data_IF_471600535670
#
_entry.id   IF_471600535670
#
_cell.length_a   1.000
_cell.length_b   1.000
_cell.length_c   1.000
_cell.angle_alpha   90.00
_cell.angle_beta   90.00
_cell.angle_gamma   90.00
#
_symmetry.space_group_name_H-M   'P 1'
#
loop_
_entity.id
_entity.type
_entity.pdbx_description
1 polymer ?
#
# COMPACT_ATOMS: atom_id res chain seq x y z
N UNK A 1 20.64 3.13 14.56
CA UNK A 1 20.19 2.43 13.90
C UNK A 1 21.06 2.54 12.69
N UNK A 2 21.69 1.71 12.27
CA UNK A 2 22.81 2.02 11.53
C UNK A 2 22.30 1.22 10.33
N UNK A 3 22.46 2.03 9.49
CA UNK A 3 22.38 2.37 7.92
C UNK A 3 22.26 1.17 7.09
N UNK A 4 21.78 0.15 6.60
CA UNK A 4 21.99 -0.86 5.97
C UNK A 4 22.71 -0.18 4.66
N UNK A 5 23.94 -1.12 3.89
CA UNK A 5 24.88 -0.75 3.48
C UNK A 5 23.98 -0.34 2.05
N UNK A 6 24.59 0.47 1.11
CA UNK A 6 23.92 1.13 0.01
C UNK A 6 23.42 0.23 -1.09
N UNK A 7 24.12 -0.98 -1.05
CA UNK A 7 24.06 -2.01 -2.27
C UNK A 7 22.59 -3.19 -1.49
N UNK A 8 22.45 -3.25 -0.96
CA UNK A 8 20.80 -3.60 0.45
C UNK A 8 19.41 -3.11 -0.43
N UNK A 9 19.98 -1.51 -0.57
CA UNK A 9 18.84 -0.86 -1.24
C UNK A 9 18.69 -0.94 -2.89
N UNK A 10 19.48 -1.40 -3.21
CA UNK A 10 19.37 -1.72 -4.78
C UNK A 10 18.66 -2.92 -5.53
N UNK A 11 18.46 -3.82 -4.03
CA UNK A 11 17.74 -5.12 -4.53
C UNK A 11 16.72 -5.05 -4.24
N UNK A 12 15.53 -5.71 -5.59
CA UNK A 12 13.67 -6.01 -5.27
C UNK A 12 13.89 -5.76 -3.83
N UNK A 13 12.30 -5.90 -3.48
CA UNK A 13 11.88 -5.90 -2.55
C UNK A 13 11.95 -7.71 -1.73
N UNK A 14 11.47 -8.44 -3.14
CA UNK A 14 11.32 -10.10 -2.74
C UNK A 14 12.89 -10.56 -2.43
N UNK A 15 13.78 -9.69 -2.75
CA UNK A 15 15.34 -10.39 -2.42
C UNK A 15 15.38 -9.65 -1.44
N UNK A 16 15.44 -8.40 -0.52
CA UNK A 16 15.88 -7.95 0.86
C UNK A 16 14.75 -8.82 2.05
N UNK A 17 13.82 -9.44 1.12
CA UNK A 17 12.65 -10.10 2.22
C UNK A 17 13.00 -11.52 2.44
N UNK A 18 13.44 -12.32 1.30
CA UNK A 18 14.37 -13.31 1.42
C UNK A 18 15.53 -13.57 2.49
N UNK A 19 16.45 -12.78 2.03
CA UNK A 19 17.63 -12.17 2.89
C UNK A 19 17.70 -11.94 4.24
N UNK A 20 16.62 -11.53 4.44
CA UNK A 20 16.28 -11.05 6.22
C UNK A 20 15.86 -12.18 6.58
N UNK A 21 14.93 -13.02 6.23
CA UNK A 21 14.26 -14.57 6.53
C UNK A 21 15.41 -15.38 6.85
N UNK A 22 16.55 -15.63 5.67
CA UNK A 22 17.54 -16.10 5.37
C UNK A 22 18.66 -15.86 6.87
N UNK A 23 18.58 -14.77 7.05
CA UNK A 23 19.66 -14.55 8.02
C UNK A 23 19.70 -14.57 9.38
N UNK A 24 17.84 -14.25 9.60
CA UNK A 24 17.36 -14.37 10.66
C UNK A 24 17.34 -15.78 11.21
N UNK A 25 17.41 -16.42 10.61
CA UNK A 25 17.37 -18.50 10.58
C UNK A 25 18.52 -18.63 11.04
N UNK A 26 19.41 -18.13 10.10
CA UNK A 26 21.10 -18.56 10.34
C UNK A 26 21.51 -18.37 11.78
N UNK A 27 21.33 -16.99 12.15
CA UNK A 27 21.78 -16.53 13.50
C UNK A 27 20.81 -17.38 14.66
N UNK A 28 19.62 -17.64 13.86
CA UNK A 28 18.71 -18.30 15.68
C UNK A 28 19.31 -19.76 15.50
N UNK A 29 19.68 -20.78 14.40
CA UNK A 29 19.72 -21.94 14.21
C UNK A 29 21.12 -21.91 15.00
N UNK A 30 22.32 -21.03 14.46
CA UNK A 30 23.63 -20.44 15.49
C UNK A 30 23.75 -20.62 16.64
N UNK A 31 22.81 -20.06 16.66
CA UNK A 31 22.64 -19.80 18.16
C UNK A 31 22.31 -20.80 18.97
N UNK A 32 21.78 -21.60 18.44
CA UNK A 32 20.99 -23.18 19.24
C UNK A 32 22.13 -24.30 19.41
N UNK A 33 22.62 -24.10 17.58
CA UNK A 33 23.73 -25.19 17.45
C UNK A 33 24.64 -24.70 18.43
N UNK A 34 25.49 -23.48 18.38
CA UNK A 34 26.30 -23.20 19.57
C UNK A 34 25.80 -23.82 20.91
N UNK A 35 24.86 -23.20 21.32
CA UNK A 35 24.49 -23.78 22.34
C UNK A 35 24.46 -24.97 23.03
N UNK A 36 23.91 -25.97 22.24
CA UNK A 36 24.01 -27.54 22.01
C UNK A 36 25.22 -28.26 22.25
N UNK A 37 26.35 -28.07 21.39
CA UNK A 37 27.59 -27.76 21.29
C UNK A 37 28.56 -28.04 22.97
N UNK A 38 28.17 -26.67 23.44
CA UNK A 38 28.33 -26.25 24.61
C UNK A 38 27.72 -27.17 25.90
N UNK A 39 26.32 -27.25 25.78
CA UNK A 39 26.02 -27.97 26.98
C UNK A 39 26.28 -29.68 26.52
N UNK A 40 26.44 -29.86 25.66
CA UNK A 40 27.06 -31.35 25.29
C UNK A 40 28.63 -31.61 25.44
N UNK A 41 29.50 -30.20 25.40
CA UNK A 41 30.87 -30.79 25.85
C UNK A 41 30.41 -30.74 27.63
N UNK A 42 30.47 -29.84 28.11
CA UNK A 42 30.42 -29.57 29.45
C UNK A 42 30.18 -30.99 30.47
N UNK A 43 28.43 -31.85 29.74
CA UNK A 43 27.92 -32.74 29.99
C UNK A 43 29.01 -34.21 30.14
N UNK A 44 29.50 -33.94 28.57
CA UNK A 44 30.37 -35.12 28.42
C UNK A 44 32.16 -34.90 29.36
N UNK A 45 32.50 -34.01 29.74
CA UNK A 45 33.21 -34.01 30.10
C UNK A 45 33.38 -34.16 31.94
N UNK A 46 32.06 -33.79 32.04
CA UNK A 46 31.71 -33.96 33.30
C UNK A 46 31.33 -35.69 33.84
N UNK A 47 30.84 -35.99 32.52
CA UNK A 47 30.44 -37.22 33.08
C UNK A 47 31.53 -38.22 32.65
N UNK A 48 32.49 -37.59 32.39
CA UNK A 48 34.09 -38.60 32.27
C UNK A 48 35.12 -38.14 33.48
N UNK A 49 34.42 -37.00 34.15
CA UNK A 49 35.13 -36.61 35.49
C UNK A 49 34.73 -37.44 36.45
N UNK A 50 33.77 -37.83 36.85
CA UNK A 50 32.68 -38.42 37.85
C UNK A 50 33.10 -40.23 37.47
N UNK A 51 33.29 -40.64 36.03
CA UNK A 51 33.51 -41.86 35.79
C UNK A 51 35.24 -41.85 35.94
N UNK A 52 35.55 -41.23 36.15
CA UNK A 52 37.34 -41.11 36.80
C UNK A 52 37.14 -41.30 37.97
N UNK A 53 36.60 -40.19 39.08
CA UNK A 53 36.41 -40.63 39.86
C UNK A 53 35.38 -42.21 41.12
N UNK A 54 34.92 -42.38 40.06
CA UNK A 54 34.18 -43.35 40.82
C UNK A 54 34.72 -44.77 40.05
N UNK A 55 36.12 -44.59 39.28
CA UNK A 55 36.42 -46.02 38.86
C UNK A 55 37.30 -46.58 40.05
N UNK A 56 36.90 -47.58 40.34
CA UNK A 56 37.78 -48.38 41.50
C UNK A 56 38.40 -49.62 40.39
N UNK A 57 40.11 -49.30 40.69
CA UNK A 57 40.88 -50.60 40.27
C UNK A 57 40.85 -51.69 40.88
N UNK A 58 40.54 -52.70 40.67
CA UNK A 58 40.79 -54.40 41.57
C UNK A 58 42.03 -54.21 42.62
N UNK A 59 41.59 -54.36 43.93
CA UNK A 59 42.93 -54.92 44.49
C UNK A 59 43.83 -55.54 44.23
N UNK A 60 43.50 -56.61 43.54
CA UNK A 60 44.73 -57.73 42.95
C UNK A 60 45.53 -56.84 41.96
N UNK A 61 45.13 -56.00 41.28
CA UNK A 61 45.52 -55.49 40.27
C UNK A 61 46.62 -54.90 40.46
N UNK A 62 45.97 -53.60 41.56
CA UNK A 62 47.20 -52.99 42.37
C UNK A 62 48.14 -53.62 42.88
N UNK A 63 48.23 -54.80 43.46
CA UNK A 63 49.06 -55.40 44.83
C UNK A 63 49.96 -56.06 43.40
N UNK A 64 49.93 -56.69 42.41
CA UNK A 64 50.50 -56.99 41.22
C UNK A 64 51.42 -56.03 40.48
N UNK A 65 51.02 -55.23 40.51
CA UNK A 65 51.17 -53.76 39.61
C UNK A 65 52.45 -53.39 40.75
N UNK A 66 52.22 -53.01 41.93
CA UNK A 66 53.31 -52.08 42.89
C UNK A 66 54.17 -53.34 43.63
N UNK A 67 54.02 -55.10 43.18
CA UNK A 67 55.14 -55.95 42.74
C UNK A 67 55.86 -55.65 41.64
N UNK A 68 55.65 -55.30 40.75
CA UNK A 68 56.47 -55.86 39.40
C UNK A 68 57.08 -54.01 39.69
N UNK A 69 56.60 -52.97 39.91
CA UNK A 69 57.39 -52.07 39.93
C UNK A 69 58.48 -51.98 41.18
N UNK A 70 58.21 -53.02 41.97
CA UNK A 70 59.46 -53.31 43.11
C UNK A 70 60.36 -54.26 42.61
N UNK A 71 60.49 -54.88 41.16
CA UNK A 71 61.07 -55.72 40.67
C UNK A 71 61.38 -57.25 40.85
N UNK A 72 59.93 -57.61 41.41
CA UNK A 72 59.33 -58.83 41.44
C UNK A 72 59.56 -59.35 40.50
N UNK A 73 59.14 -60.45 40.69
CA UNK A 73 59.23 -61.83 39.21
C UNK A 73 57.94 -61.57 38.82
N UNK A 74 57.86 -60.97 37.40
CA UNK A 74 56.48 -60.50 36.93
C UNK A 74 55.92 -61.94 36.37
N UNK A 75 54.23 -61.58 37.40
CA UNK A 75 52.91 -62.32 36.67
C UNK A 75 52.94 -61.31 35.69
N UNK A 76 52.53 -61.71 34.52
CA UNK A 76 51.40 -61.14 32.99
C UNK A 76 50.41 -60.09 33.60
N UNK A 77 50.58 -58.46 33.59
CA UNK A 77 49.81 -57.45 34.09
C UNK A 77 49.14 -57.39 33.10
N UNK A 78 47.93 -57.68 32.42
CA UNK A 78 47.45 -57.08 31.24
C UNK A 78 46.95 -56.27 31.58
N UNK A 79 46.94 -55.30 29.89
CA UNK A 79 46.65 -53.95 30.48
C UNK A 79 45.23 -54.04 29.83
N UNK A 80 44.03 -53.10 31.18
CA UNK A 80 43.10 -52.47 31.54
C UNK A 80 42.42 -51.91 29.93
N UNK A 81 41.63 -52.56 29.36
CA UNK A 81 41.11 -51.94 27.96
C UNK A 81 40.16 -50.44 28.10
N UNK A 82 39.91 -50.09 28.98
CA UNK A 82 39.36 -48.76 28.85
C UNK A 82 39.85 -47.42 29.94
N UNK A 83 41.23 -47.78 30.22
CA UNK A 83 41.73 -47.07 31.50
C UNK A 83 43.31 -47.14 31.14
N UNK A 84 44.07 -46.52 31.61
CA UNK A 84 45.90 -46.03 31.69
C UNK A 84 45.83 -46.03 33.17
N UNK A 85 46.56 -46.73 34.13
CA UNK A 85 46.47 -46.79 34.88
C UNK A 85 48.10 -46.88 35.70
N UNK A 86 48.81 -45.68 36.08
CA UNK A 86 50.37 -45.75 36.91
C UNK A 86 50.38 -45.25 38.24
N UNK A 87 51.27 -45.43 39.05
CA UNK A 87 51.64 -45.28 40.18
C UNK A 87 52.92 -44.69 39.79
N UNK A 88 52.84 -43.34 41.33
CA UNK A 88 53.58 -42.38 40.99
C UNK A 88 54.49 -41.91 42.46
N UNK A 89 55.61 -42.05 42.25
CA UNK A 89 56.02 -41.82 44.04
C UNK A 89 56.10 -40.58 44.23
N UNK A 90 57.01 -40.10 45.58
CA UNK A 90 56.90 -39.08 46.28
C UNK A 90 58.13 -38.00 44.79
N UNK A 91 58.96 -38.60 44.31
CA UNK A 91 59.62 -38.45 43.21
C UNK A 91 59.61 -38.18 42.01
N UNK A 92 58.43 -38.18 41.86
CA UNK A 92 58.12 -37.80 39.94
C UNK A 92 58.03 -39.20 39.22
N UNK A 93 58.94 -40.50 40.23
CA UNK A 93 58.73 -41.83 39.21
C UNK A 93 57.74 -42.11 38.86
N UNK A 94 57.18 -42.94 37.46
CA UNK A 94 56.23 -43.22 37.00
C UNK A 94 56.48 -44.81 36.79
N UNK A 95 56.17 -45.53 37.14
CA UNK A 95 55.63 -47.36 37.19
C UNK A 95 54.09 -47.28 36.63
N UNK A 96 53.66 -47.56 35.57
CA UNK A 96 52.68 -48.43 34.59
C UNK A 96 53.28 -50.15 34.23
N UNK A 97 51.88 -50.85 34.26
CA UNK A 97 51.67 -51.92 33.30
C UNK A 97 52.79 -51.96 31.90
N UNK A 98 53.27 -53.15 31.70
CA UNK A 98 53.67 -53.36 30.72
C UNK A 98 52.90 -53.26 29.52
N UNK A 99 53.77 -52.60 27.92
CA UNK A 99 52.66 -52.49 27.42
C UNK A 99 51.91 -51.05 27.38
N UNK A 100 51.66 -50.34 28.28
CA UNK A 100 50.62 -48.83 28.63
C UNK A 100 51.54 -47.81 28.17
N UNK A 101 50.93 -46.81 27.85
CA UNK A 101 51.61 -45.39 27.02
C UNK A 101 51.62 -45.12 28.34
N UNK A 102 53.00 -44.66 29.07
CA UNK A 102 53.24 -43.63 29.98
C UNK A 102 52.51 -42.32 30.10
N UNK A 103 51.71 -41.96 31.38
CA UNK A 103 51.91 -40.60 31.33
C UNK A 103 52.25 -39.33 31.86
N UNK A 104 52.62 -38.53 31.39
CA UNK A 104 53.52 -37.82 31.86
C UNK A 104 53.15 -36.98 33.42
N UNK A 105 53.77 -36.52 34.04
CA UNK A 105 53.84 -36.49 35.22
C UNK A 105 53.41 -35.04 35.82
N UNK A 106 52.48 -34.31 36.17
CA UNK A 106 52.77 -32.88 36.42
C UNK A 106 52.95 -32.92 38.31
N UNK A 107 53.15 -31.36 38.42
CA UNK A 107 53.42 -31.06 40.04
C UNK A 107 52.58 -31.76 40.58
N UNK A 108 51.28 -31.80 40.49
CA UNK A 108 49.79 -31.79 40.83
C UNK A 108 49.88 -32.85 41.52
N UNK A 109 50.49 -34.16 40.59
CA UNK A 109 50.52 -35.53 40.75
C UNK A 109 51.65 -35.70 41.73
N UNK A 110 52.48 -35.37 42.13
CA UNK A 110 53.34 -35.21 43.00
C UNK A 110 53.38 -34.76 44.42
N UNK A 111 52.56 -33.69 44.33
CA UNK A 111 52.01 -33.08 45.07
C UNK A 111 50.92 -34.18 45.96
N UNK A 112 49.94 -34.72 45.09
CA UNK A 112 49.05 -36.22 46.03
C UNK A 112 49.98 -37.28 46.21
N UNK A 113 50.75 -37.43 45.65
CA UNK A 113 52.14 -38.58 46.21
C UNK A 113 52.88 -38.30 47.36
N UNK A 114 52.96 -37.06 47.89
CA UNK A 114 53.61 -36.18 48.59
C UNK A 114 52.76 -35.96 50.10
N UNK A 115 51.00 -36.46 49.84
CA UNK A 115 50.57 -36.40 50.74
C UNK A 115 49.85 -34.37 50.92
N UNK A 116 50.24 -33.84 49.94
CA UNK A 116 49.83 -32.24 49.97
C UNK A 116 48.72 -32.36 49.29
N UNK A 117 48.13 -32.84 48.74
CA UNK A 117 46.71 -33.05 48.60
C UNK A 117 45.87 -34.11 48.35
N UNK A 118 44.22 -34.00 48.60
CA UNK A 118 43.86 -35.52 48.84
C UNK A 118 43.71 -36.15 47.00
N UNK A 119 43.50 -35.78 46.20
CA UNK A 119 43.46 -35.84 44.47
C UNK A 119 43.52 -34.20 43.92
N UNK A 120 43.94 -34.92 42.43
CA UNK A 120 43.78 -34.10 41.34
C UNK A 120 43.05 -34.37 40.14
N UNK A 121 43.02 -33.47 39.18
CA UNK A 121 42.30 -34.10 38.07
C UNK A 121 42.79 -32.76 36.71
N UNK A 122 43.49 -33.17 35.79
CA UNK A 122 43.49 -32.60 34.57
C UNK A 122 43.83 -32.81 33.57
N UNK A 123 44.42 -32.47 32.32
CA UNK A 123 44.72 -33.46 31.00
C UNK A 123 46.21 -33.36 30.46
N UNK A 124 46.56 -34.01 30.66
CA UNK A 124 48.09 -34.47 30.22
C UNK A 124 48.23 -35.39 28.98
N UNK A 125 49.41 -35.25 28.02
CA UNK A 125 49.49 -35.80 27.20
C UNK A 125 50.51 -37.27 27.91
N UNK A 126 49.79 -38.39 26.92
CA UNK A 126 50.32 -39.80 26.84
C UNK A 126 51.49 -39.52 26.05
N UNK A 127 52.47 -40.74 26.20
CA UNK A 127 54.04 -41.10 25.64
C UNK A 127 53.29 -40.98 24.09
N UNK A 128 52.68 -41.74 23.31
CA UNK A 128 51.72 -41.65 22.34
C UNK A 128 50.92 -40.63 21.70
N UNK A 129 51.39 -39.34 22.41
CA UNK A 129 51.15 -37.86 22.23
C UNK A 129 49.11 -37.72 22.31
N UNK A 130 48.50 -38.80 22.81
CA UNK A 130 47.02 -38.70 22.96
C UNK A 130 46.78 -37.69 24.31
N UNK A 131 45.99 -36.49 23.88
CA UNK A 131 45.36 -36.31 25.67
C UNK A 131 44.89 -37.17 26.21
N UNK A 132 44.89 -37.15 27.66
CA UNK A 132 44.71 -38.03 28.32
C UNK A 132 43.87 -36.86 29.52
N UNK A 133 42.59 -37.21 30.08
CA UNK A 133 42.03 -36.84 31.49
C UNK A 133 42.64 -37.81 32.85
N UNK A 134 43.42 -36.93 33.71
CA UNK A 134 43.87 -37.83 34.36
C UNK A 134 43.31 -37.55 35.90
N UNK A 135 43.08 -38.34 36.43
CA UNK A 135 42.65 -38.44 37.68
C UNK A 135 43.60 -39.15 38.71
N UNK A 136 44.30 -37.96 39.84
CA UNK A 136 45.09 -38.52 40.52
C UNK A 136 45.17 -39.01 41.99
N UNK A 137 44.59 -39.44 42.79
CA UNK A 137 44.04 -39.71 44.03
C UNK A 137 45.75 -40.79 44.80
N UNK A 138 45.62 -40.30 46.59
CA UNK A 138 46.46 -41.06 47.12
C UNK A 138 46.03 -42.36 47.22
N UNK A 139 47.24 -43.54 47.09
CA UNK A 139 47.09 -45.08 47.68
C UNK A 139 47.24 -45.31 48.91
N UNK A 140 46.37 -45.45 49.73
CA UNK A 140 46.64 -46.26 50.75
C UNK A 140 46.86 -47.68 50.66
N UNK A 141 48.28 -48.02 50.46
CA UNK A 141 48.73 -49.15 50.67
C UNK A 141 48.12 -50.25 51.97
N UNK A 142 47.53 -50.75 51.95
CA UNK A 142 47.27 -51.42 53.77
C UNK A 142 47.77 -51.81 54.57
N UNK A 143 47.69 -51.80 55.79
CA UNK A 143 48.36 -52.24 57.19
C UNK A 143 48.63 -53.72 56.57
N UNK A 144 49.62 -54.23 55.87
CA UNK A 144 49.89 -55.73 55.75
C UNK A 144 51.57 -55.60 56.09
N UNK A 145 52.01 -56.57 57.28
CA UNK A 145 53.60 -56.81 57.87
C UNK A 145 54.20 -57.05 56.43
N UNK A 146 54.99 -55.96 55.83
CA UNK A 146 56.09 -56.13 54.94
C UNK A 146 55.40 -54.73 53.83
N UNK A 147 54.53 -53.97 53.94
CA UNK A 147 53.93 -52.23 53.55
C UNK A 147 54.62 -51.50 53.95
N UNK A 148 55.67 -51.16 53.02
CA UNK A 148 56.58 -50.23 52.92
C UNK A 148 56.02 -48.60 52.77
N UNK A 149 56.15 -47.95 53.60
CA UNK A 149 55.85 -46.50 54.10
C UNK A 149 55.59 -45.77 52.87
N UNK A 150 55.26 -46.04 51.66
CA UNK A 150 56.01 -45.45 50.50
C UNK A 150 54.93 -44.47 50.29
N UNK A 151 54.97 -43.33 50.33
CA UNK A 151 54.04 -42.30 49.93
C UNK A 151 53.67 -42.19 47.96
N UNK A 152 52.74 -42.81 47.98
CA UNK A 152 52.07 -43.33 46.52
C UNK A 152 50.70 -43.47 45.78
N UNK A 153 50.99 -42.41 44.95
CA UNK A 153 49.77 -42.16 44.33
C UNK A 153 49.50 -42.99 42.91
N UNK A 154 47.68 -43.11 42.79
CA UNK A 154 47.67 -43.98 41.78
C UNK A 154 46.91 -42.89 40.46
N UNK A 155 47.51 -42.90 39.58
CA UNK A 155 46.78 -42.11 38.78
C UNK A 155 46.10 -42.80 37.55
N UNK A 156 44.90 -42.54 37.01
CA UNK A 156 43.84 -43.34 36.68
C UNK A 156 43.34 -42.52 35.32
N UNK A 157 43.69 -42.54 34.21
CA UNK A 157 43.01 -41.91 32.89
C UNK A 157 42.74 -42.50 31.94
N UNK A 158 41.62 -41.44 31.18
CA UNK A 158 40.93 -41.85 30.02
C UNK A 158 41.53 -41.33 28.89
N UNK A 159 41.52 -41.42 27.31
CA UNK A 159 41.40 -40.83 26.34
C UNK A 159 40.10 -39.69 26.37
N UNK A 160 40.99 -38.47 26.51
CA UNK A 160 39.91 -37.62 25.61
C UNK A 160 38.94 -37.43 24.27
N UNK A 161 39.57 -38.37 23.57
CA UNK A 161 38.85 -39.25 22.42
C UNK A 161 37.68 -39.42 22.83
N UNK A 162 37.03 -39.76 23.71
CA UNK A 162 35.80 -39.98 24.44
C UNK A 162 34.69 -38.88 24.33
N UNK A 163 35.27 -37.77 24.50
CA UNK A 163 34.75 -36.67 24.69
C UNK A 163 34.71 -36.09 23.01
N UNK A 164 35.94 -35.86 22.60
CA UNK A 164 35.95 -35.00 21.40
C UNK A 164 35.53 -35.63 20.11
N UNK A 165 35.83 -36.93 20.19
CA UNK A 165 35.00 -37.79 18.92
C UNK A 165 32.94 -37.60 18.60
N UNK A 166 32.85 -37.69 19.95
CA UNK A 166 31.47 -37.64 19.70
C UNK A 166 30.92 -35.91 19.50
N UNK A 167 31.82 -35.22 20.24
CA UNK A 167 31.64 -33.91 20.31
C UNK A 167 31.68 -33.10 18.13
N UNK A 168 33.02 -34.13 17.67
CA UNK A 168 33.12 -33.66 16.15
C UNK A 168 31.81 -34.30 15.47
N UNK A 169 31.46 -35.15 15.48
CA UNK A 169 30.57 -35.46 14.70
C UNK A 169 29.54 -35.04 14.91
N UNK A 170 28.56 -34.52 16.06
CA UNK A 170 27.77 -33.59 16.95
C UNK A 170 27.77 -32.26 15.89
N UNK A 171 29.19 -31.61 16.10
CA UNK A 171 29.29 -30.36 15.40
C UNK A 171 29.12 -30.69 13.82
N UNK A 172 29.46 -31.50 13.30
CA UNK A 172 28.66 -32.03 11.42
C UNK A 172 27.67 -32.05 11.24
N UNK A 173 27.17 -32.65 12.15
CA UNK A 173 25.34 -32.91 11.96
C UNK A 173 24.72 -31.62 11.91
N UNK A 174 25.07 -31.09 12.81
CA UNK A 174 24.98 -29.36 13.34
C UNK A 174 24.89 -28.77 12.43
N UNK A 175 26.30 -28.92 12.00
CA UNK A 175 26.49 -27.47 10.44
C UNK A 175 25.59 -28.35 9.29
N UNK A 176 25.26 -29.57 8.99
CA UNK A 176 24.59 -29.82 7.84
C UNK A 176 23.38 -29.69 8.05
N UNK A 177 22.86 -29.83 9.36
CA UNK A 177 21.06 -29.22 9.44
C UNK A 177 21.36 -27.78 9.44
N UNK A 178 22.01 -27.27 9.88
CA UNK A 178 22.03 -25.75 10.04
C UNK A 178 22.23 -25.26 8.25
N UNK A 179 22.81 -25.60 7.59
CA UNK A 179 23.04 -25.66 6.25
C UNK A 179 21.75 -26.11 5.35
N UNK A 180 21.09 -26.93 5.28
CA UNK A 180 19.94 -27.67 4.70
C UNK A 180 18.90 -26.29 5.52
N UNK A 181 18.68 -25.91 6.82
CA UNK A 181 17.67 -24.59 7.33
C UNK A 181 17.99 -23.76 6.67
N UNK A 182 19.06 -23.27 6.90
CA UNK A 182 19.45 -21.77 5.90
C UNK A 182 18.96 -21.76 4.47
N UNK A 183 19.30 -22.86 3.59
CA UNK A 183 19.02 -23.04 1.78
C UNK A 183 17.54 -22.99 2.04
N UNK A 184 16.55 -24.02 2.83
CA UNK A 184 15.39 -24.08 2.86
C UNK A 184 14.71 -22.83 2.95
N UNK A 185 15.40 -21.96 4.30
CA UNK A 185 14.96 -20.65 4.43
C UNK A 185 14.41 -19.61 3.51
N UNK A 186 15.90 -19.53 3.03
CA UNK A 186 15.91 -19.06 1.67
C UNK A 186 15.20 -19.29 0.83
N UNK A 187 14.97 -20.31 0.11
CA UNK A 187 14.21 -20.80 -0.82
C UNK A 187 12.49 -20.54 -0.56
N UNK A 188 12.00 -21.14 0.71
CA UNK A 188 10.84 -20.81 0.95
C UNK A 188 10.53 -19.36 1.07
N UNK A 189 11.46 -17.92 1.89
CA UNK A 189 11.22 -16.71 1.82
C UNK A 189 11.44 -16.06 0.09
N UNK A 190 12.06 -16.67 -0.34
CA UNK A 190 12.13 -16.56 -1.92
C UNK A 190 10.77 -17.10 -2.69
N UNK A 191 10.28 -17.91 -2.75
CA UNK A 191 9.07 -18.37 -2.91
C UNK A 191 7.65 -17.80 -2.32
N UNK A 192 7.59 -17.58 -1.27
CA UNK A 192 6.66 -16.68 -0.57
C UNK A 192 6.76 -15.54 -1.31
N UNK A 193 8.06 -14.18 -1.14
CA UNK A 193 8.17 -13.18 -1.51
C UNK A 193 7.90 -13.18 -3.39
N UNK A 194 7.91 -14.14 -3.69
CA UNK A 194 7.45 -14.15 -5.88
C UNK A 194 6.16 -14.60 -5.73
N UNK A 195 5.56 -14.72 -4.45
CA UNK A 195 4.14 -15.01 -4.98
C UNK A 195 3.04 -14.07 -4.29
N UNK A 196 3.35 -13.41 -3.29
CA UNK A 196 3.38 -12.36 -2.41
C UNK A 196 3.17 -11.32 -2.78
N UNK A 197 3.98 -10.95 -3.97
CA UNK A 197 4.58 -9.69 -4.51
C UNK A 197 4.56 -9.51 -6.07
N UNK A 198 3.26 -10.79 -6.63
CA UNK A 198 3.12 -10.67 -7.72
C UNK A 198 2.22 -9.77 -8.14
N UNK A 199 1.23 -9.52 -7.08
CA UNK A 199 0.44 -8.46 -7.56
C UNK A 199 0.77 -7.42 -7.48
N UNK A 200 1.37 -6.76 -6.94
CA UNK A 200 2.41 -5.64 -6.65
C UNK A 200 3.08 -5.42 -7.99
N UNK A 201 3.69 -6.19 -8.76
CA UNK A 201 4.26 -5.90 -9.74
C UNK A 201 3.29 -5.79 -10.96
N UNK A 202 2.00 -6.55 -11.01
CA UNK A 202 1.14 -6.55 -11.91
C UNK A 202 0.34 -5.23 -12.36
N UNK A 203 0.11 -4.59 -10.73
CA UNK A 203 -0.03 -3.02 -10.58
C UNK A 203 1.12 -2.17 -11.05
N UNK A 204 1.92 -2.42 -10.98
CA UNK A 204 3.22 -1.31 -11.28
C UNK A 204 3.18 -1.46 -13.07
N UNK A 205 3.09 -2.63 -13.23
CA UNK A 205 2.86 -2.40 -15.31
C UNK A 205 1.98 -1.81 -15.99
N UNK A 206 0.27 -2.20 -14.82
CA UNK A 206 -0.90 -1.96 -14.99
C UNK A 206 -0.59 -0.04 -15.34
N UNK A 207 -0.26 0.30 -14.08
CA UNK A 207 0.17 1.87 -13.99
C UNK A 207 0.96 2.44 -14.93
N UNK A 208 1.95 1.61 -15.43
CA UNK A 208 2.99 2.24 -16.31
C UNK A 208 2.24 2.23 -17.82
N UNK A 209 1.83 1.00 -18.21
CA UNK A 209 0.68 1.22 -19.39
C UNK A 209 -0.17 2.28 -19.72
N UNK A 210 -1.18 2.38 -18.61
CA UNK A 210 -1.65 3.37 -18.29
C UNK A 210 -0.96 4.76 -18.83
N UNK A 211 -0.08 5.25 -18.34
CA UNK A 211 0.51 6.16 -18.24
C UNK A 211 1.75 6.08 -19.57
N UNK A 212 1.65 5.85 -20.43
CA UNK A 212 2.28 5.34 -21.51
C UNK A 212 1.55 5.41 -22.86
N UNK A 213 0.07 4.85 -22.49
CA UNK A 213 -0.45 4.74 -23.86
C UNK A 213 -2.09 5.42 -23.47
N UNK A 214 -2.11 6.20 -22.62
CA UNK A 214 -3.25 6.21 -21.89
C UNK A 214 -4.42 5.10 -22.46
N UNK A 215 -4.28 4.08 -22.07
CA UNK A 215 -5.25 3.30 -22.29
C UNK A 215 -6.15 2.49 -21.07
N UNK A 216 -7.14 3.06 -20.91
CA UNK A 216 -8.02 3.40 -19.21
C UNK A 216 -8.60 2.15 -19.53
N UNK A 217 -8.94 1.16 -20.04
CA UNK A 217 -9.85 -0.34 -20.42
C UNK A 217 -9.31 -1.15 -19.78
N UNK A 218 -7.61 -0.87 -19.32
CA UNK A 218 -7.28 -2.14 -18.36
C UNK A 218 -7.60 -1.95 -16.96
N UNK A 219 -7.79 -3.42 -16.47
CA UNK A 219 -8.41 -4.09 -14.94
C UNK A 219 -7.28 -4.69 -14.55
N UNK A 220 -7.13 -4.63 -13.72
CA UNK A 220 -6.26 -5.43 -12.51
C UNK A 220 -7.29 -6.29 -12.12
N UNK A 221 -6.36 -7.71 -11.63
CA UNK A 221 -7.34 -8.72 -11.14
C UNK A 221 -7.95 -8.06 -9.47
N UNK A 222 -9.01 -8.79 -9.57
CA UNK A 222 -8.59 -8.16 -7.53
C UNK A 222 -8.67 -9.43 -7.07
N UNK A 223 -7.89 -10.14 -6.13
CA UNK A 223 -7.78 -11.50 -5.39
C UNK A 223 -8.01 -11.09 -4.26
N UNK A 224 -8.49 -11.66 -3.26
CA UNK A 224 -8.43 -11.58 -2.04
C UNK A 224 -8.94 -9.98 -1.21
N UNK A 225 -8.72 -9.94 0.05
CA UNK A 225 -9.55 -9.25 0.50
C UNK A 225 -8.33 -8.01 1.59
N UNK A 226 -7.13 -8.28 1.11
CA UNK A 226 -6.00 -7.70 1.90
C UNK A 226 -5.83 -6.25 1.39
N UNK A 227 -4.85 -5.31 1.70
CA UNK A 227 -4.41 -3.89 1.22
C UNK A 227 -4.09 -4.32 -0.20
N UNK A 228 -3.49 -4.89 -0.85
CA UNK A 228 -3.04 -5.16 -1.99
C UNK A 228 -4.62 -5.37 -3.41
N UNK A 229 -5.57 -5.85 -2.50
CA UNK A 229 -6.81 -5.98 -3.18
C UNK A 229 -7.49 -5.05 -3.42
N UNK A 230 -7.48 -3.82 -2.02
CA UNK A 230 -7.84 -3.57 -2.16
C UNK A 230 -7.51 -1.66 -2.78
N UNK A 231 -6.18 -1.90 -3.44
CA UNK A 231 -5.01 -0.86 -3.63
C UNK A 231 -5.80 -1.28 -5.39
N UNK A 232 -5.93 -2.12 -5.44
CA UNK A 232 -6.18 -2.87 -6.90
C UNK A 232 -7.34 -2.29 -7.18
N UNK A 233 -8.73 -2.55 -6.31
CA UNK A 233 -10.50 -2.19 -6.29
C UNK A 233 -10.20 -0.18 -6.72
N UNK A 234 -9.21 0.41 -5.48
CA UNK A 234 -9.40 1.62 -5.78
C UNK A 234 -8.48 2.12 -7.31
N UNK A 235 -7.27 1.81 -8.11
CA UNK A 235 -7.20 1.84 -9.15
C UNK A 235 -7.94 1.64 -10.20
N UNK A 236 -8.63 0.44 -10.27
CA UNK A 236 -9.76 -0.02 -11.36
C UNK A 236 -11.12 1.44 -11.06
N UNK A 237 -11.27 1.85 -9.97
CA UNK A 237 -12.56 2.72 -9.61
C UNK A 237 -11.99 4.47 -10.30
N UNK A 238 -10.37 4.15 -10.14
CA UNK A 238 -10.01 5.68 -10.47
C UNK A 238 -10.16 5.84 -11.96
N UNK A 239 -9.68 4.15 -13.04
CA UNK A 239 -9.52 4.32 -14.16
C UNK A 239 -10.66 4.59 -14.79
N UNK A 240 -11.45 4.09 -14.44
CA UNK A 240 -13.18 4.09 -14.38
C UNK A 240 -13.56 5.55 -14.39
N UNK A 241 -13.66 5.65 -13.36
CA UNK A 241 -14.00 7.10 -13.30
C UNK A 241 -13.23 8.27 -14.23
N UNK A 242 -12.27 8.03 -14.58
CA UNK A 242 -11.06 8.82 -15.48
C UNK A 242 -11.51 8.64 -17.08
N UNK A 243 -12.06 7.23 -17.34
CA UNK A 243 -12.57 7.14 -18.54
C UNK A 243 -13.93 7.59 -18.88
N UNK A 244 -14.85 7.72 -17.74
CA UNK A 244 -15.84 7.96 -17.77
C UNK A 244 -15.80 9.54 -18.05
N UNK A 245 -15.38 10.68 -17.19
CA UNK A 245 -14.62 12.02 -17.62
C UNK A 245 -14.08 11.89 -18.93
N UNK A 246 -13.19 11.46 -19.54
CA UNK A 246 -12.90 11.70 -21.16
C UNK A 246 -13.86 11.29 -21.75
N UNK A 247 -14.72 10.33 -21.76
CA UNK A 247 -15.63 10.06 -22.80
C UNK A 247 -17.01 11.44 -22.97
N UNK A 248 -17.07 11.63 -21.73
CA UNK A 248 -18.08 12.60 -21.69
C UNK A 248 -17.17 14.04 -22.22
N UNK A 249 -16.27 14.44 -21.96
CA UNK A 249 -15.01 15.67 -22.73
C UNK A 249 -14.98 15.58 -24.20
N UNK A 250 -15.26 14.37 -24.61
CA UNK A 250 -14.88 13.80 -25.83
C UNK A 250 -16.08 14.21 -26.79
N UNK A 251 -17.17 13.60 -26.05
CA UNK A 251 -18.50 14.01 -26.67
C UNK A 251 -19.27 15.48 -26.39
N UNK A 252 -18.80 16.15 -25.07
CA UNK A 252 -18.64 17.91 -25.50
C UNK A 252 -18.25 18.27 -26.72
N UNK A 253 -16.81 18.05 -26.95
CA UNK A 253 -16.03 18.44 -27.87
C UNK A 253 -17.08 18.29 -29.16
N UNK A 254 -17.28 17.00 -29.53
CA UNK A 254 -18.04 16.51 -30.80
C UNK A 254 -18.95 17.54 -31.12
N UNK A 255 -20.06 17.39 -30.14
CA UNK A 255 -21.16 17.93 -30.06
C UNK A 255 -21.25 19.39 -29.84
N UNK A 256 -20.19 20.27 -29.27
CA UNK A 256 -19.68 21.59 -29.60
C UNK A 256 -19.23 22.11 -31.28
N UNK A 257 -18.20 20.78 -31.85
CA UNK A 257 -18.01 21.14 -33.08
C UNK A 257 -19.23 21.16 -34.01
N UNK A 258 -20.29 20.39 -33.67
CA UNK A 258 -21.53 20.72 -34.40
C UNK A 258 -22.36 21.76 -34.57
N UNK A 259 -22.74 22.43 -33.12
CA UNK A 259 -23.46 23.14 -33.31
C UNK A 259 -22.40 24.65 -33.65
N UNK A 260 -21.65 24.61 -33.45
CA UNK A 260 -20.73 25.68 -33.97
C UNK A 260 -20.49 25.73 -35.58
N UNK A 261 -20.67 25.27 -35.86
CA UNK A 261 -20.78 24.37 -37.16
C UNK A 261 -21.61 25.32 -38.06
N UNK A 262 -22.87 25.77 -37.63
CA UNK A 262 -24.21 25.53 -37.88
C UNK A 262 -24.00 27.42 -38.51
N UNK A 263 -23.68 28.27 -37.47
CA UNK A 263 -24.26 29.33 -37.24
C UNK A 263 -22.58 30.07 -38.28
N UNK A 264 -21.64 29.46 -37.92
CA UNK A 264 -20.71 29.58 -38.54
C UNK A 264 -20.74 29.48 -39.79
N UNK A 265 -21.23 28.88 -40.94
CA UNK A 265 -21.58 28.37 -42.09
C UNK A 265 -22.53 29.68 -42.92
N UNK A 266 -23.57 29.76 -42.24
CA UNK A 266 -24.62 30.72 -42.44
C UNK A 266 -24.06 32.37 -41.91
N UNK A 267 -22.77 32.65 -40.84
CA UNK A 267 -22.73 33.70 -40.98
C UNK A 267 -21.61 33.66 -42.01
N UNK A 268 -20.73 33.14 -42.82
CA UNK A 268 -20.05 33.18 -43.69
C UNK A 268 -20.77 33.27 -45.33
N UNK A 269 -21.57 32.68 -45.38
CA UNK A 269 -22.41 32.58 -46.46
C UNK A 269 -23.42 34.34 -46.91
N UNK A 270 -23.55 34.88 -45.31
CA UNK A 270 -24.50 35.76 -45.16
C UNK A 270 -22.93 37.62 -45.44
N UNK A 271 -21.91 36.96 -45.23
CA UNK A 271 -20.80 38.04 -45.34
C UNK A 271 -20.72 38.10 -46.95
N UNK A 272 -20.43 36.47 -47.63
CA UNK A 272 -20.33 36.29 -48.84
C UNK A 272 -21.04 36.91 -49.60
N UNK A 273 -22.39 37.38 -49.49
CA UNK A 273 -22.91 38.04 -50.47
C UNK A 273 -23.14 38.98 -50.36
N UNK A 274 -22.17 39.75 -49.10
CA UNK A 274 -22.38 41.43 -48.89
C UNK A 274 -21.44 41.74 -49.76
N UNK A 275 -19.79 40.66 -49.74
CA UNK A 275 -19.05 41.28 -50.13
C UNK A 275 -19.20 41.06 -51.48
N UNK A 276 -19.56 40.03 -52.18
CA UNK A 276 -20.15 39.86 -53.77
C UNK A 276 -20.88 40.90 -54.36
N UNK A 277 -21.40 41.24 -53.46
CA UNK A 277 -22.51 42.74 -53.97
C UNK A 277 -21.51 43.79 -54.15
N UNK A 278 -20.68 44.08 -53.01
CA UNK A 278 -20.08 45.30 -53.20
C UNK A 278 -18.70 45.08 -54.35
N UNK A 279 -18.38 43.79 -55.31
CA UNK A 279 -17.51 43.53 -55.65
C UNK A 279 -18.02 43.57 -57.03
N UNK A 280 -19.38 43.21 -56.93
CA UNK A 280 -19.89 42.75 -58.69
C UNK A 280 -20.57 44.19 -58.60
N UNK A 281 -20.52 45.39 -57.82
CA UNK A 281 -21.67 46.21 -58.05
C UNK A 281 -23.07 46.31 -58.11
N UNK A 282 -23.99 44.92 -58.02
CA UNK A 282 -24.90 44.76 -58.04
C UNK A 282 -25.67 45.09 -56.79
N UNK A 283 -26.09 46.19 -56.83
CA UNK A 283 -26.29 46.68 -55.41
C UNK A 283 -27.93 45.57 -54.99
N UNK A 284 -27.98 45.35 -53.65
CA UNK A 284 -28.56 44.58 -52.60
C UNK A 284 -29.83 45.81 -52.24
N UNK A 285 -31.01 45.90 -52.23
CA UNK A 285 -31.56 46.06 -52.30
C UNK A 285 -31.78 46.63 -50.46
N UNK A 286 -31.43 48.17 -49.81
CA UNK A 286 -31.39 48.84 -48.97
C UNK A 286 -32.60 47.63 -47.52
N UNK A 287 -32.88 47.30 -47.42
CA UNK A 287 -34.12 46.50 -46.73
C UNK A 287 -33.59 44.72 -46.50
N UNK A 288 -32.79 44.53 -47.56
CA UNK A 288 -32.50 43.06 -47.78
C UNK A 288 -30.75 43.14 -46.90
N UNK A 289 -30.17 44.15 -47.07
CA UNK A 289 -28.79 44.93 -46.63
C UNK A 289 -28.80 44.70 -45.39
N UNK A 290 -29.95 45.67 -44.52
CA UNK A 290 -30.37 45.68 -43.54
C UNK A 290 -30.74 44.27 -42.83
N UNK A 291 -31.51 43.57 -43.25
CA UNK A 291 -31.95 42.13 -42.73
C UNK A 291 -30.53 41.69 -42.55
N UNK A 292 -29.51 41.55 -43.54
CA UNK A 292 -28.33 40.27 -43.61
C UNK A 292 -27.76 41.02 -43.03
N UNK A 293 -27.34 42.40 -42.44
CA UNK A 293 -26.44 42.60 -41.09
C UNK A 293 -27.51 42.38 -39.63
N UNK A 294 -28.69 42.33 -39.66
CA UNK A 294 -29.45 42.09 -38.49
C UNK A 294 -28.97 40.38 -37.69
N UNK A 295 -29.06 39.69 -39.83
CA UNK A 295 -28.82 38.60 -38.99
C UNK A 295 -27.33 38.01 -38.78
N UNK A 296 -26.49 38.79 -39.35
CA UNK A 296 -25.04 38.91 -38.98
C UNK A 296 -24.73 39.11 -37.54
N UNK A 297 -25.43 40.42 -36.83
CA UNK A 297 -25.36 40.76 -35.68
C UNK A 297 -26.03 39.74 -34.62
N UNK A 298 -27.15 38.88 -34.57
CA UNK A 298 -28.05 38.00 -34.22
C UNK A 298 -27.05 36.83 -34.16
N UNK A 299 -26.34 36.29 -35.34
CA UNK A 299 -25.23 34.86 -34.70
C UNK A 299 -23.85 35.13 -34.43
N UNK A 300 -23.29 36.31 -34.78
CA UNK A 300 -22.50 36.48 -33.92
C UNK A 300 -22.97 36.89 -32.42
N UNK A 301 -23.73 37.14 -31.82
CA UNK A 301 -24.27 37.01 -30.58
C UNK A 301 -25.03 35.82 -29.85
N UNK A 302 -25.40 35.05 -30.60
CA UNK A 302 -25.39 33.26 -30.26
C UNK A 302 -24.25 32.52 -30.32
N UNK A 303 -23.14 32.77 -31.15
CA UNK A 303 -22.27 32.25 -30.68
C UNK A 303 -21.56 32.51 -29.88
N UNK A 304 -21.44 34.06 -28.99
CA UNK A 304 -21.02 34.20 -28.27
C UNK A 304 -21.31 33.67 -27.22
N UNK A 305 -22.43 33.70 -26.76
CA UNK A 305 -23.37 33.03 -25.89
C UNK A 305 -22.77 31.25 -25.61
N UNK A 306 -22.86 30.71 -27.09
CA UNK A 306 -22.74 29.43 -27.17
C UNK A 306 -20.95 28.88 -26.40
N UNK A 307 -20.26 29.99 -26.64
CA UNK A 307 -18.89 29.69 -26.33
C UNK A 307 -18.98 29.96 -24.82
N UNK A 308 -19.68 30.13 -24.31
CA UNK A 308 -19.67 30.98 -22.96
C UNK A 308 -20.49 29.69 -22.04
N UNK A 309 -21.89 28.91 -22.81
CA UNK A 309 -22.14 28.05 -22.23
C UNK A 309 -21.09 26.90 -22.21
N UNK A 310 -20.22 26.62 -23.17
CA UNK A 310 -19.21 25.59 -23.46
C UNK A 310 -18.34 25.78 -22.44
N UNK A 311 -17.92 26.94 -22.39
CA UNK A 311 -16.71 27.07 -20.75
C UNK A 311 -17.09 26.70 -19.64
N UNK A 312 -18.36 27.10 -19.61
CA UNK A 312 -19.12 26.58 -18.25
C UNK A 312 -19.19 24.81 -17.63
N UNK A 313 -19.95 24.75 -18.81
CA UNK A 313 -20.08 23.06 -19.21
C UNK A 313 -19.33 22.19 -19.26
N UNK A 314 -17.27 22.88 -19.38
CA UNK A 314 -15.92 22.01 -19.67
C UNK A 314 -15.30 22.15 -18.46
N UNK A 315 -15.96 22.98 -17.72
CA UNK A 315 -15.45 22.97 -15.73
C UNK A 315 -15.35 21.52 -15.26
N UNK A 316 -14.28 20.87 -14.94
CA UNK A 316 -14.36 19.49 -14.37
C UNK A 316 -15.41 19.92 -13.71
N UNK A 317 -16.46 18.75 -12.96
CA UNK A 317 -16.70 18.20 -11.88
C UNK A 317 -16.21 18.01 -10.41
N UNK A 318 -15.12 17.99 -10.84
CA UNK A 318 -14.43 17.72 -9.54
C UNK A 318 -13.34 19.31 -9.35
N UNK A 319 -13.68 20.42 -10.25
CA UNK A 319 -12.72 21.67 -9.76
C UNK A 319 -13.69 21.86 -8.68
N UNK A 320 -13.43 22.40 -7.38
CA UNK A 320 -13.91 22.42 -6.47
C UNK A 320 -15.23 23.69 -7.10
N UNK A 321 -16.58 23.65 -7.05
CA UNK A 321 -17.21 24.77 -7.26
C UNK A 321 -16.55 26.22 -6.68
N UNK A 322 -16.56 27.13 -7.39
CA UNK A 322 -16.34 28.61 -5.95
C UNK A 322 -16.64 28.38 -4.89
N UNK A 323 -16.15 29.42 -3.93
CA UNK A 323 -16.24 29.08 -2.66
C UNK A 323 -17.94 28.54 -2.25
N UNK A 324 -18.56 27.78 -2.08
CA UNK A 324 -19.87 28.23 -1.68
C UNK A 324 -20.43 28.76 -0.80
N UNK A 325 -20.88 29.93 -0.94
CA UNK A 325 -21.08 31.10 -0.34
C UNK A 325 -22.62 31.13 0.52
N UNK A 326 -23.26 31.34 1.47
CA UNK A 326 -24.54 31.61 1.71
C UNK A 326 -24.53 32.93 0.63
N UNK A 327 -25.95 32.66 0.25
CA UNK A 327 -26.56 33.49 -0.82
C UNK A 327 -27.67 33.98 -0.25
N UNK A 328 -28.65 34.80 -0.61
CA UNK A 328 -30.12 35.54 -0.57
C UNK A 328 -30.79 34.94 -2.53
N UNK A 329 -31.41 33.76 -2.30
CA UNK A 329 -32.21 33.36 -3.29
C UNK A 329 -32.84 34.19 -4.27
N UNK A 330 -33.88 35.07 -2.96
CA UNK A 330 -34.46 35.91 -3.62
C UNK A 330 -33.95 37.34 -3.76
N UNK A 331 -32.98 37.38 -3.28
CA UNK A 331 -31.95 38.64 -4.44
C UNK A 331 -31.71 38.11 -5.56
N UNK A 332 -31.26 37.38 -5.89
CA UNK A 332 -30.14 36.62 -7.15
C UNK A 332 -31.64 36.24 -7.78
N UNK A 333 -32.84 36.32 -7.47
CA UNK A 333 -33.95 35.94 -8.37
C UNK A 333 -34.44 37.35 -8.61
N UNK A 334 -34.39 38.40 -7.81
CA UNK A 334 -34.99 39.76 -8.04
C UNK A 334 -33.88 40.52 -9.01
N UNK A 335 -32.60 40.65 -8.90
CA UNK A 335 -31.59 40.66 -9.97
C UNK A 335 -31.93 39.96 -11.60
N UNK A 336 -32.23 38.78 -11.62
CA UNK A 336 -32.36 38.10 -12.71
C UNK A 336 -33.74 38.43 -13.45
N UNK A 337 -34.74 39.08 -12.26
CA UNK A 337 -36.41 39.77 -12.81
C UNK A 337 -35.68 40.90 -13.76
N UNK A 338 -35.08 41.74 -12.88
CA UNK A 338 -34.68 43.28 -13.89
C UNK A 338 -33.90 43.05 -15.22
N UNK A 339 -33.15 41.68 -15.38
CA UNK A 339 -32.74 41.77 -16.55
C UNK A 339 -33.57 40.90 -17.93
N UNK A 340 -34.25 39.88 -17.12
CA UNK A 340 -36.22 39.39 -17.91
C UNK A 340 -36.82 40.84 -18.71
N UNK A 341 -37.52 41.52 -17.72
CA UNK A 341 -37.68 42.58 -18.05
C UNK A 341 -37.07 43.39 -19.09
N UNK A 342 -35.97 43.71 -19.30
CA UNK A 342 -34.94 44.21 -20.36
C UNK A 342 -35.06 43.55 -21.64
N UNK A 343 -35.44 42.33 -21.46
CA UNK A 343 -35.53 41.23 -22.80
C UNK A 343 -36.75 41.38 -23.17
N UNK A 344 -37.89 41.43 -22.25
CA UNK A 344 -39.24 41.17 -22.92
C UNK A 344 -39.69 42.43 -21.88
N UNK A 345 -40.09 43.75 -22.50
CA UNK A 345 -40.22 44.47 -22.44
C UNK A 345 -41.95 44.95 -22.49
N UNK A 346 -42.61 44.05 -23.27
CA UNK A 346 -43.73 43.83 -23.46
C UNK A 346 -44.77 42.96 -22.94
N UNK A 347 -43.55 42.24 -21.69
CA UNK A 347 -44.36 40.90 -21.01
C UNK A 347 -44.48 41.53 -19.77
N UNK A 348 -45.88 41.34 -18.88
CA UNK A 348 -46.23 41.53 -17.41
C UNK A 348 -45.58 40.50 -16.39
N UNK A 349 -44.49 40.89 -15.77
CA UNK A 349 -44.01 39.69 -14.86
C UNK A 349 -44.25 40.06 -13.50
N UNK A 350 -44.60 39.29 -12.86
CA UNK A 350 -45.36 39.32 -11.68
C UNK A 350 -44.44 38.14 -10.67
N UNK A 351 -43.83 39.01 -9.68
CA UNK A 351 -43.11 38.36 -8.66
C UNK A 351 -43.43 38.67 -6.90
N UNK A 352 -43.42 37.39 -6.81
CA UNK A 352 -43.29 36.70 -4.65
C UNK A 352 -42.30 36.11 -4.38
N UNK A 353 -41.29 36.88 -4.27
CA UNK A 353 -40.33 36.66 -3.25
C UNK A 353 -40.11 36.03 -1.71
N UNK A 354 -40.34 35.28 -0.77
CA UNK A 354 -40.17 34.99 0.24
C UNK A 354 -38.53 35.00 0.11
N UNK A 355 -37.71 35.39 1.66
CA UNK A 355 -36.28 35.06 2.13
C UNK A 355 -36.54 33.68 2.12
N UNK A 356 -35.07 33.55 1.31
CA UNK A 356 -34.72 31.87 1.58
C UNK A 356 -33.09 32.21 0.69
N UNK A 357 -32.32 31.51 2.21
CA UNK A 357 -30.58 31.70 2.07
C UNK A 357 -30.15 29.89 1.63
N UNK A 358 -29.54 29.79 0.88
CA UNK A 358 -28.87 28.88 0.49
C UNK A 358 -27.42 28.73 0.20
N UNK A 359 -26.92 28.01 -0.35
CA UNK A 359 -25.30 27.32 -0.22
C UNK A 359 -25.06 27.35 -1.49
N UNK A 360 -24.61 27.97 -2.13
CA UNK A 360 -24.48 28.20 -3.75
C UNK A 360 -23.19 29.03 -4.04
N UNK A 361 -22.43 28.41 -5.27
CA UNK A 361 -21.83 29.55 -5.85
C UNK A 361 -22.59 30.85 -6.49
N UNK A 362 -22.42 31.89 -6.28
CA UNK A 362 -23.43 32.62 -6.64
C UNK A 362 -23.89 33.11 -7.97
N UNK A 363 -22.37 33.14 -8.82
CA UNK A 363 -22.36 33.37 -10.19
C UNK A 363 -22.98 32.47 -11.12
N UNK A 364 -22.83 31.56 -10.33
CA UNK A 364 -23.28 30.04 -10.74
C UNK A 364 -25.21 29.88 -10.83
N UNK A 365 -25.94 30.56 -9.66
CA UNK A 365 -26.45 30.74 -9.51
C UNK A 365 -27.37 31.60 -10.45
N UNK A 366 -26.98 32.64 -10.04
CA UNK A 366 -27.40 33.56 -11.03
C UNK A 366 -27.86 33.35 -12.26
N UNK A 367 -26.80 32.74 -13.30
CA UNK A 367 -26.79 32.35 -14.42
C UNK A 367 -27.79 31.42 -14.51
N UNK A 368 -28.07 29.76 -13.63
CA UNK A 368 -28.97 29.41 -13.26
C UNK A 368 -30.51 30.26 -13.74
N UNK A 369 -30.56 30.95 -12.56
CA UNK A 369 -32.06 31.81 -12.45
C UNK A 369 -32.33 32.66 -14.23
N UNK A 370 -30.93 33.18 -14.83
CA UNK A 370 -31.20 34.04 -15.63
C UNK A 370 -31.62 32.62 -16.67
N UNK A 371 -30.56 31.39 -17.28
CA UNK A 371 -31.31 30.74 -18.05
C UNK A 371 -32.75 30.42 -18.02
N UNK A 372 -33.49 30.12 -17.08
CA UNK A 372 -34.79 29.89 -16.81
C UNK A 372 -35.62 30.70 -17.15
N UNK A 373 -35.58 32.06 -16.58
CA UNK A 373 -36.43 33.69 -16.79
C UNK A 373 -36.26 33.66 -18.28
N UNK A 374 -35.21 33.60 -19.14
CA UNK A 374 -34.72 33.43 -20.34
C UNK A 374 -35.59 32.77 -20.99
N UNK A 375 -35.82 31.53 -20.43
CA UNK A 375 -36.64 30.62 -21.29
C UNK A 375 -37.88 31.11 -21.31
N UNK A 376 -38.43 31.53 -20.02
CA UNK A 376 -39.64 31.92 -20.09
C UNK A 376 -40.02 33.71 -20.51
N UNK A 377 -39.27 33.97 -21.00
CA UNK A 377 -39.45 35.53 -21.87
C UNK A 377 -39.10 34.97 -23.02
N UNK A 378 -38.43 33.76 -24.11
CA UNK A 378 -38.47 33.39 -24.92
C UNK A 378 -39.72 32.64 -25.45
N UNK A 379 -40.45 31.99 -25.24
CA UNK A 379 -41.65 30.94 -24.97
C UNK A 379 -42.55 31.49 -24.73
N UNK A 380 -43.10 32.79 -24.17
CA UNK A 380 -44.15 33.75 -23.88
C UNK A 380 -44.66 34.44 -24.90
N UNK A 381 -46.24 34.05 -25.19
CA UNK A 381 -47.23 35.22 -26.43
C UNK A 381 -46.36 36.46 -26.03
N UNK A 382 -46.56 37.54 -27.11
CA UNK A 382 -46.41 38.56 -26.98
C UNK A 382 -47.54 39.18 -26.13
N UNK A 383 -46.99 40.13 -25.25
CA UNK A 383 -47.70 40.55 -23.99
C UNK A 383 -48.42 39.84 -22.71
N UNK A 384 -47.68 39.00 -23.17
CA UNK A 384 -48.08 37.41 -22.40
C UNK A 384 -47.63 37.76 -20.88
N UNK A 385 -47.87 36.88 -19.77
CA UNK A 385 -47.27 37.02 -18.49
C UNK A 385 -46.41 36.32 -18.26
N UNK A 386 -45.66 36.34 -17.09
CA UNK A 386 -44.59 35.03 -16.47
C UNK A 386 -44.81 35.35 -15.14
N UNK A 387 -44.99 34.35 -14.12
CA UNK A 387 -45.76 34.54 -13.33
C UNK A 387 -44.19 34.18 -12.39
N UNK A 388 -43.35 34.40 -10.98
CA UNK A 388 -42.19 33.96 -10.53
C UNK A 388 -42.89 34.02 -9.22
N UNK A 389 -42.58 32.81 -8.49
CA UNK A 389 -42.82 32.96 -6.90
C UNK A 389 -41.46 31.87 -6.57
N UNK A 390 -41.52 32.30 -5.22
CA UNK A 390 -40.17 31.24 -4.22
C UNK A 390 -40.67 31.43 -2.77
N UNK A 391 -41.28 30.59 -2.55
CA UNK A 391 -41.72 29.70 -1.21
C UNK A 391 -41.03 28.81 -0.83
N UNK A 392 -40.57 28.52 0.57
CA UNK A 392 -39.41 28.16 0.92
C UNK A 392 -38.52 26.67 0.30
N UNK A 393 -38.05 27.92 -0.15
CA UNK A 393 -36.66 27.17 -1.09
C UNK A 393 -37.18 26.53 -2.05
N UNK A 394 -38.47 26.64 -3.01
CA UNK A 394 -38.97 26.28 -4.12
C UNK A 394 -39.43 27.93 -4.76
N UNK A 395 -38.55 28.08 -6.14
CA UNK A 395 -38.41 28.95 -6.92
C UNK A 395 -39.12 28.21 -7.83
N UNK A 396 -40.41 28.87 -8.47
CA UNK A 396 -41.12 28.86 -9.89
C UNK A 396 -41.49 29.34 -10.52
N UNK A 397 -40.69 29.29 -11.90
CA UNK A 397 -41.40 30.25 -13.04
C UNK A 397 -42.08 29.54 -13.75
N UNK A 398 -43.58 30.27 -14.14
CA UNK A 398 -44.31 30.14 -15.28
C UNK A 398 -44.74 30.99 -15.74
N UNK A 399 -44.52 30.05 -17.65
CA UNK A 399 -44.86 30.95 -18.58
C UNK A 399 -46.22 30.52 -19.29
N UNK A 400 -46.74 31.47 -20.09
CA UNK A 400 -47.99 31.24 -20.40
C UNK A 400 -47.93 30.51 -22.39
N UNK A 401 -46.94 30.05 -22.76
CA UNK A 401 -46.41 29.77 -24.00
C UNK A 401 -47.35 28.52 -24.04
N UNK A 402 -46.87 28.18 -25.75
CA UNK A 402 -47.45 26.81 -25.99
C UNK A 402 -47.03 25.42 -25.48
N UNK A 403 -46.47 25.67 -24.54
CA UNK A 403 -45.75 24.53 -22.96
C UNK A 403 -45.10 23.07 -24.17
N UNK A 404 -44.72 22.34 -23.22
CA UNK A 404 -43.83 21.41 -23.61
C UNK A 404 -44.42 20.03 -24.05
N UNK A 405 -45.02 19.30 -24.98
CA UNK A 405 -44.56 17.90 -25.38
C UNK A 405 -44.80 17.00 -24.14
N UNK A 406 -45.14 16.10 -23.22
CA UNK A 406 -45.56 14.90 -22.26
C UNK A 406 -43.89 14.10 -22.86
N UNK A 407 -44.05 13.73 -24.08
CA UNK A 407 -42.96 13.10 -24.96
C UNK A 407 -41.64 13.71 -24.74
N UNK A 408 -41.42 15.27 -25.12
CA UNK A 408 -40.52 15.44 -24.92
C UNK A 408 -39.57 16.33 -23.25
N UNK A 409 -40.62 15.57 -22.70
CA UNK A 409 -40.02 16.30 -20.71
C UNK A 409 -39.04 15.67 -20.67
N UNK A 410 -38.67 14.54 -20.42
CA UNK A 410 -37.86 13.63 -20.24
C UNK A 410 -36.20 13.97 -20.72
N UNK A 411 -36.19 14.91 -22.08
CA UNK A 411 -35.16 15.41 -22.53
C UNK A 411 -34.90 16.63 -22.63
N UNK A 412 -35.55 17.54 -21.96
CA UNK A 412 -35.37 19.21 -21.62
C UNK A 412 -34.47 19.59 -21.07
N UNK A 413 -33.49 18.42 -20.41
CA UNK A 413 -32.21 19.05 -19.67
C UNK A 413 -31.23 18.14 -20.71
N UNK A 414 -31.51 17.35 -21.78
CA UNK A 414 -30.33 17.23 -22.65
C UNK A 414 -29.61 18.36 -22.64
N UNK A 415 -28.34 17.77 -23.14
CA UNK A 415 -27.30 19.20 -23.80
C UNK A 415 -27.62 18.89 -25.25
N UNK A 416 -28.03 20.54 -25.59
CA UNK A 416 -28.05 20.81 -27.19
C UNK A 416 -29.35 20.60 -27.48
N UNK A 417 -30.44 20.05 -26.86
CA UNK A 417 -31.30 19.34 -26.95
C UNK A 417 -32.58 21.09 -27.14
N UNK A 418 -33.42 21.05 -28.01
CA UNK A 418 -34.12 21.66 -28.58
C UNK A 418 -35.43 20.87 -29.37
N UNK A 419 -36.69 21.28 -28.63
CA UNK A 419 -37.92 21.07 -29.48
C UNK A 419 -37.99 21.63 -31.16
N UNK A 420 -38.85 20.44 -31.63
CA UNK A 420 -39.37 20.97 -32.71
C UNK A 420 -39.55 22.22 -33.01
N UNK A 421 -40.51 22.81 -32.17
CA UNK A 421 -41.00 24.39 -32.11
C UNK A 421 -39.95 25.13 -31.89
N UNK A 422 -39.14 24.95 -31.01
CA UNK A 422 -38.16 26.10 -30.73
C UNK A 422 -36.97 25.90 -31.66
N UNK A 423 -36.57 25.19 -32.80
CA UNK A 423 -35.74 25.07 -33.71
C UNK A 423 -35.42 26.11 -34.56
N UNK A 424 -36.72 26.77 -34.35
CA UNK A 424 -36.75 28.28 -35.16
C UNK A 424 -36.12 29.85 -34.57
N UNK A 425 -36.58 29.95 -33.18
CA UNK A 425 -35.65 30.76 -32.37
C UNK A 425 -34.45 30.38 -32.05
N UNK A 426 -33.71 31.81 -31.56
CA UNK A 426 -32.45 31.59 -31.32
C UNK A 426 -32.09 31.14 -29.87
N UNK A 427 -30.79 29.99 -30.20
CA UNK A 427 -31.02 29.36 -28.32
C UNK A 427 -29.87 28.22 -28.81
N UNK A 428 -28.80 28.29 -27.54
CA UNK A 428 -28.02 26.52 -27.91
C UNK A 428 -28.25 25.61 -27.35
N UNK A 429 -29.55 25.43 -26.83
CA UNK A 429 -30.54 24.49 -26.39
C UNK A 429 -28.97 23.62 -24.54
N UNK A 430 -28.59 24.61 -24.53
CA UNK A 430 -27.37 24.13 -23.53
C UNK A 430 -28.15 24.72 -21.85
N UNK A 431 -28.86 25.79 -21.96
CA UNK A 431 -29.01 26.51 -20.86
C UNK A 431 -30.00 26.02 -19.76
N UNK A 432 -30.87 24.83 -20.29
CA UNK A 432 -31.73 24.48 -19.02
C UNK A 432 -30.64 22.95 -18.55
N UNK A 433 -29.60 22.26 -19.07
CA UNK A 433 -28.31 21.15 -18.99
C UNK A 433 -27.88 22.05 -17.63
N UNK A 434 -27.11 23.13 -18.06
CA UNK A 434 -26.68 24.55 -16.88
C UNK A 434 -27.50 24.76 -15.92
N UNK A 435 -28.79 25.30 -15.67
CA UNK A 435 -29.25 24.81 -14.51
C UNK A 435 -29.43 23.80 -14.05
N UNK A 436 -29.89 22.31 -14.90
CA UNK A 436 -29.54 21.47 -13.72
C UNK A 436 -28.23 21.09 -13.01
N UNK A 437 -27.47 21.09 -13.77
CA UNK A 437 -26.01 21.30 -13.15
C UNK A 437 -26.05 21.82 -11.97
N UNK A 438 -26.06 23.10 -11.85
CA UNK A 438 -25.68 23.93 -11.02
C UNK A 438 -26.67 24.38 -9.75
N UNK A 439 -28.22 23.28 -10.28
CA UNK A 439 -29.17 23.44 -8.96
C UNK A 439 -28.50 21.74 -8.08
N UNK A 440 -28.55 20.91 -8.92
CA UNK A 440 -27.76 19.37 -8.56
C UNK A 440 -26.49 19.96 -7.63
N UNK A 441 -25.54 20.78 -7.81
CA UNK A 441 -24.59 20.50 -7.75
C UNK A 441 -24.40 21.82 -6.14
N UNK A 442 -26.09 22.73 -5.84
CA UNK A 442 -26.51 22.99 -4.56
C UNK A 442 -26.93 22.72 -3.91
N UNK A 443 -27.41 21.07 -4.09
CA UNK A 443 -27.93 19.58 -3.53
C UNK A 443 -29.41 20.15 -3.81
N UNK A 444 -29.58 20.60 -4.83
CA UNK A 444 -31.67 20.89 -4.91
C UNK A 444 -31.92 19.80 -6.56
N UNK A 445 -32.86 20.06 -6.87
CA UNK A 445 -33.49 19.20 -8.02
C UNK A 445 -34.57 20.89 -8.96
N UNK A 446 -34.34 20.29 -10.35
CA UNK A 446 -35.46 21.13 -11.21
C UNK A 446 -36.04 20.34 -11.88
N UNK A 447 -37.56 20.69 -12.03
CA UNK A 447 -38.53 20.26 -12.36
C UNK A 447 -39.17 20.79 -13.83
N UNK A 448 -39.32 20.65 -14.80
CA UNK A 448 -40.52 21.12 -15.70
C UNK A 448 -41.71 20.38 -15.78
N UNK A 449 -42.65 20.62 -15.70
CA UNK A 449 -44.10 20.43 -15.85
C UNK A 449 -44.96 21.47 -17.04
N UNK A 450 -46.05 20.87 -17.59
CA UNK A 450 -46.78 21.89 -18.17
C UNK A 450 -47.66 22.55 -16.87
N UNK A 451 -48.26 23.72 -17.68
CA UNK A 451 -49.22 24.73 -16.62
C UNK A 451 -50.71 24.09 -16.85
N UNK A 452 -51.72 24.34 -15.92
CA UNK A 452 -52.49 24.21 -15.96
C UNK A 452 -53.54 25.46 -16.99
N UNK A 453 -53.95 25.48 -17.97
CA UNK A 453 -54.72 26.44 -19.09
C UNK A 453 -53.42 26.58 -20.48
N UNK A 454 -52.28 25.61 -20.01
CA UNK A 454 -51.22 25.80 -20.98
C UNK A 454 -49.78 27.13 -20.22
N UNK A 455 -48.80 26.51 -20.82
CA UNK A 455 -47.55 26.79 -20.76
C UNK A 455 -46.98 26.11 -19.89
N UNK A 456 -45.31 26.85 -19.47
CA UNK A 456 -44.58 25.47 -18.59
C UNK A 456 -44.35 26.10 -17.39
N UNK A 457 -44.46 25.18 -16.36
CA UNK A 457 -44.02 25.73 -15.09
C UNK A 457 -42.20 25.36 -14.92
N UNK A 458 -41.26 25.50 -14.44
CA UNK A 458 -40.10 25.40 -14.11
C UNK A 458 -40.06 25.58 -12.41
N UNK A 459 -39.64 24.34 -11.73
CA UNK A 459 -39.84 24.71 -10.37
C UNK A 459 -38.28 24.37 -10.20
N UNK A 460 -37.69 25.30 -9.31
CA UNK A 460 -36.13 24.48 -9.00
C UNK A 460 -36.30 24.89 -7.46
N UNK A 461 -35.76 23.20 -6.50
CA UNK A 461 -36.02 23.34 -5.57
C UNK A 461 -34.98 22.91 -4.62
N UNK A 462 -34.30 24.26 -3.96
CA UNK A 462 -32.82 24.26 -3.30
C UNK A 462 -33.06 24.44 -1.73
N UNK A 463 -32.04 23.71 -1.30
CA UNK A 463 -32.10 23.38 0.31
C UNK A 463 -31.56 24.66 0.94
N UNK A 464 -32.41 24.76 2.14
CA UNK A 464 -32.13 26.35 3.11
C UNK A 464 -32.88 26.51 4.03
N UNK A 465 -32.73 28.13 4.62
CA UNK A 465 -33.24 28.28 5.54
C UNK A 465 -34.18 29.85 5.36
N UNK A 466 -35.26 29.71 6.02
CA UNK A 466 -35.63 31.73 5.50
C UNK A 466 -34.79 32.60 5.97
N UNK A 467 -33.68 32.20 7.28
CA UNK A 467 -33.12 33.33 7.99
C UNK A 467 -31.40 33.22 7.54
N UNK A 468 -30.91 33.62 7.28
CA UNK A 468 -29.09 33.59 6.98
C UNK A 468 -28.72 32.99 8.45
N UNK A 469 -27.65 32.23 8.36
CA UNK A 469 -26.83 31.68 9.45
C UNK A 469 -26.60 32.73 10.38
N UNK A 470 -26.35 32.61 11.68
CA UNK A 470 -25.38 33.24 12.20
C UNK A 470 -24.24 33.53 11.75
N UNK A 471 -23.69 35.04 11.96
CA UNK A 471 -22.66 35.18 11.89
C UNK A 471 -21.67 34.65 12.87
N UNK A 472 -20.65 33.64 12.59
CA UNK A 472 -19.64 33.08 13.18
C UNK A 472 -18.37 33.91 13.55
#
# INVERSE_FOLDING_TARGET
MTGLPRRLRALPLRSRLALLVATAVAVAVAAVAAACWFVTREQLEHQLDESLRSSKVDDVYLANLYAYCKGGTSQEIPPLPSVTVQLIDAQGTVCAAPGTSKLSVSAADVEVAERQRPYTLHTEKAENGADMRVFTSRLDVGRGPGAGSGNLALSIARPMSEVTDPLSTLAWVLVLVAGIGVVGAGAAGLWIARTGLRPVDDLAHAVAHVAETEDLTIRIPVEGEDEIARLSRSFNSMTSSLATSRDRQSQLIADAGHELRTPLTSLRTNIELLSRSDDTGRAIPPDDRKALMASVKAQMTELAALIGDLQELSRPDAAQPGPLQVVALHDITRTALQRARLRGPELTVNAELAPWYVRAEPAALERAVVNVLDNAVKFSPPRGTIDVALHRGELTVRDHGPGIPAEELPHVFDRFWRSRSARQLPGSGLGLSIVARTVQQAGGEIALSPADGGGTVASIRLPGAPQPPPEV
#
